data_IF_451675603562
#
_entry.id   IF_451675603562
#
_cell.length_a   1.000
_cell.length_b   1.000
_cell.length_c   1.000
_cell.angle_alpha   90.00
_cell.angle_beta   90.00
_cell.angle_gamma   90.00
#
_symmetry.space_group_name_H-M   'P 1'
#
loop_
_entity.id
_entity.type
_entity.pdbx_description
1 polymer ?
#
# COMPACT_ATOMS: atom_id res chain seq x y z
N UNK A 1 20.41 -4.48 -0.09
CA UNK A 1 20.81 -2.82 0.64
C UNK A 1 22.34 -3.22 1.96
N UNK A 2 22.56 -2.28 1.67
CA UNK A 2 24.00 -2.11 2.46
C UNK A 2 24.11 -0.82 3.43
N UNK A 3 24.26 -0.87 4.82
CA UNK A 3 24.09 0.28 5.26
C UNK A 3 23.46 1.66 5.15
N UNK A 4 21.92 1.59 4.66
CA UNK A 4 20.99 2.03 4.88
C UNK A 4 20.41 2.94 6.49
N UNK A 5 20.79 4.04 6.80
CA UNK A 5 20.42 4.78 7.57
C UNK A 5 19.16 6.34 6.89
N UNK A 6 17.96 5.89 7.13
CA UNK A 6 17.27 7.21 6.89
C UNK A 6 15.74 7.51 7.90
N UNK A 7 15.43 8.43 7.87
CA UNK A 7 13.81 9.02 8.63
C UNK A 7 13.14 9.08 7.71
N UNK A 8 12.13 8.51 8.17
CA UNK A 8 10.46 9.00 7.77
C UNK A 8 9.74 10.05 8.43
N UNK A 9 9.37 10.98 8.12
CA UNK A 9 8.55 12.31 8.57
C UNK A 9 6.80 11.41 9.44
N UNK A 10 6.62 11.71 10.11
CA UNK A 10 4.90 10.91 10.62
C UNK A 10 4.54 12.20 9.64
N UNK A 11 3.48 11.54 9.03
CA UNK A 11 2.58 11.94 8.24
C UNK A 11 2.69 12.26 6.71
N UNK A 12 3.88 11.69 6.59
CA UNK A 12 4.51 12.20 5.44
C UNK A 12 3.91 11.42 4.30
N UNK A 13 4.33 12.06 2.47
CA UNK A 13 3.97 11.14 1.79
C UNK A 13 5.76 10.97 0.96
N UNK A 14 6.07 9.67 1.36
CA UNK A 14 7.43 9.47 0.76
C UNK A 14 7.41 8.64 -0.60
N UNK A 15 8.29 9.35 -1.59
CA UNK A 15 8.37 8.83 -2.35
C UNK A 15 9.79 7.75 -2.43
N UNK A 16 9.65 6.24 -2.64
CA UNK A 16 11.07 5.55 -2.95
C UNK A 16 11.38 5.48 -4.31
N UNK A 17 12.73 5.99 -5.16
CA UNK A 17 12.74 5.61 -6.55
C UNK A 17 13.94 4.98 -6.54
N UNK A 18 14.64 5.45 -7.78
CA UNK A 18 16.11 4.61 -8.28
C UNK A 18 15.79 3.23 -8.98
N UNK A 19 16.96 2.78 -9.72
CA UNK A 19 16.99 1.80 -10.53
C UNK A 19 16.28 0.30 -10.36
N UNK A 20 16.20 -0.52 -11.32
CA UNK A 20 15.36 -1.67 -10.95
C UNK A 20 16.88 -2.33 -9.82
N UNK A 21 16.54 -3.32 -9.35
CA UNK A 21 17.38 -4.60 -8.77
C UNK A 21 17.90 -3.51 -7.52
N UNK A 22 18.02 -1.81 -7.07
CA UNK A 22 18.76 -1.17 -6.51
C UNK A 22 18.30 -1.24 -4.75
N UNK A 23 17.25 -2.18 -4.78
CA UNK A 23 16.77 -2.46 -3.32
C UNK A 23 15.63 -2.05 -2.97
N UNK A 24 14.52 -1.25 -3.55
CA UNK A 24 13.67 -0.41 -3.51
C UNK A 24 12.70 -1.14 -2.27
N UNK A 25 12.03 -2.76 -3.34
CA UNK A 25 10.86 -3.70 -2.55
C UNK A 25 12.02 -4.43 -1.53
N UNK A 26 13.05 -4.31 -1.51
CA UNK A 26 13.56 -5.13 -0.32
C UNK A 26 13.66 -4.31 0.78
N UNK A 27 13.73 -3.06 1.28
CA UNK A 27 13.65 -1.97 2.09
C UNK A 27 12.40 -1.50 2.31
N UNK A 28 11.01 -1.98 2.02
CA UNK A 28 9.87 -1.83 1.70
C UNK A 28 9.22 -3.04 2.69
N UNK A 29 9.52 -4.53 2.46
CA UNK A 29 9.97 -5.79 3.06
C UNK A 29 10.11 -5.62 4.38
N UNK A 30 11.58 -5.29 4.57
CA UNK A 30 12.01 -5.04 5.64
C UNK A 30 11.32 -3.96 6.80
N UNK A 31 11.08 -3.39 6.22
CA UNK A 31 9.81 -2.03 7.32
C UNK A 31 8.66 -3.17 7.60
N UNK A 32 8.06 -3.72 6.44
CA UNK A 32 6.64 -4.75 7.09
C UNK A 32 6.92 -6.17 7.94
N UNK A 33 8.53 -5.80 7.90
CA UNK A 33 8.71 -7.64 8.55
C UNK A 33 8.42 -8.90 7.92
N UNK A 34 8.63 -8.59 6.60
CA UNK A 34 8.38 -9.72 5.17
C UNK A 34 10.07 -10.32 5.51
N UNK A 35 10.77 -9.58 5.09
CA UNK A 35 12.49 -9.65 5.27
C UNK A 35 12.72 -9.41 6.76
N UNK A 36 13.80 -10.02 7.27
CA UNK A 36 14.79 -9.60 8.32
C UNK A 36 15.94 -8.67 7.81
N UNK A 37 16.35 -7.74 8.72
CA UNK A 37 17.49 -7.10 8.32
C UNK A 37 18.62 -7.83 9.05
N UNK A 38 20.03 -8.15 8.41
CA UNK A 38 21.53 -8.92 9.00
C UNK A 38 21.47 -8.01 9.61
N UNK A 39 21.57 -6.75 10.38
CA UNK A 39 22.18 -5.54 11.30
C UNK A 39 21.30 -4.66 11.22
N UNK A 40 21.23 -3.65 12.12
CA UNK A 40 20.64 -2.39 12.75
C UNK A 40 19.29 -2.75 13.08
N UNK A 41 18.68 -1.60 13.05
CA UNK A 41 16.97 -1.47 13.66
C UNK A 41 16.43 -0.85 12.84
N UNK A 42 14.91 -1.37 13.24
CA UNK A 42 13.89 -0.13 12.43
C UNK A 42 13.24 -0.04 13.93
N UNK A 43 13.06 1.32 13.44
CA UNK A 43 12.15 2.15 14.67
C UNK A 43 10.74 2.68 14.06
N UNK A 44 10.00 2.21 14.56
CA UNK A 44 8.22 2.81 14.65
C UNK A 44 7.17 3.99 15.72
N UNK A 45 7.39 4.83 15.24
CA UNK A 45 6.89 5.92 16.46
C UNK A 45 8.00 5.88 17.87
N UNK A 46 9.03 5.61 17.72
CA UNK A 46 10.05 5.42 18.43
C UNK A 46 10.32 3.81 18.98
N UNK A 47 9.49 3.16 19.01
CA UNK A 47 9.59 1.42 19.29
C UNK A 47 10.81 0.81 18.35
N UNK A 48 11.10 0.26 18.54
CA UNK A 48 11.87 -0.90 18.15
C UNK A 48 11.09 -2.09 17.93
N UNK A 49 10.76 -2.18 16.61
CA UNK A 49 10.04 -3.06 15.87
C UNK A 49 10.71 -4.36 15.22
N UNK A 50 12.14 -4.09 14.93
CA UNK A 50 13.07 -4.89 14.15
C UNK A 50 12.53 -6.45 14.52
N UNK A 51 12.45 -7.25 15.63
CA UNK A 51 12.17 -8.30 16.13
C UNK A 51 10.95 -8.76 15.87
N UNK A 52 9.50 -8.06 15.40
CA UNK A 52 8.12 -7.86 15.60
C UNK A 52 8.05 -8.66 14.39
N UNK A 53 7.05 -10.04 13.82
CA UNK A 53 6.47 -10.62 13.08
C UNK A 53 5.92 -9.44 11.96
N UNK A 54 5.20 -9.71 10.63
CA UNK A 54 4.05 -9.01 10.19
C UNK A 54 3.04 -9.18 10.35
N UNK A 55 2.53 -10.28 11.71
CA UNK A 55 1.14 -10.01 11.93
C UNK A 55 1.00 -8.80 13.39
N UNK A 56 2.77 -8.96 13.78
CA UNK A 56 2.67 -7.72 15.03
C UNK A 56 2.68 -6.23 14.30
N UNK A 57 3.62 -6.40 13.48
CA UNK A 57 3.31 -4.67 12.55
C UNK A 57 2.61 -4.34 11.68
N UNK A 58 1.60 -5.22 11.54
CA UNK A 58 -0.11 -5.28 10.66
C UNK A 58 -0.56 -4.69 11.72
N UNK A 59 -0.68 -5.17 13.63
CA UNK A 59 -1.32 -4.98 14.63
C UNK A 59 -1.09 -3.39 14.51
N UNK A 60 -0.08 -3.24 14.61
CA UNK A 60 0.75 -1.54 15.20
C UNK A 60 0.11 -0.55 14.09
N UNK A 61 -0.60 -1.10 13.05
CA UNK A 61 -1.24 -0.31 11.78
C UNK A 61 -0.16 -0.21 10.35
N UNK A 62 0.70 -1.18 10.37
CA UNK A 62 1.80 -1.23 8.89
C UNK A 62 0.84 -1.95 8.18
N UNK A 63 0.39 -1.24 6.90
CA UNK A 63 -0.13 -2.06 5.67
C UNK A 63 1.09 -2.29 4.82
N UNK A 64 0.86 -3.22 3.45
CA UNK A 64 1.84 -3.25 2.31
C UNK A 64 0.71 -3.52 1.57
N UNK A 65 0.64 -2.87 0.68
CA UNK A 65 0.25 -3.62 -0.72
C UNK A 65 1.71 -4.08 -1.60
N UNK A 66 1.61 -5.46 -1.93
CA UNK A 66 2.06 -6.17 -3.30
C UNK A 66 2.69 -5.59 -4.47
N UNK A 67 3.74 -5.44 -4.90
CA UNK A 67 3.68 -5.35 -6.43
C UNK A 67 3.14 -6.31 -6.95
N UNK A 68 3.19 -7.96 -6.59
CA UNK A 68 2.14 -8.95 -7.75
C UNK A 68 0.61 -8.69 -6.46
N UNK A 69 -1.22 -8.31 -6.26
CA UNK A 69 -1.27 -8.87 -5.88
C UNK A 69 -2.05 -9.99 -4.81
N UNK A 70 -2.15 -10.31 -4.02
CA UNK A 70 -2.49 -12.03 -3.60
C UNK A 70 -3.63 -12.10 -4.49
N UNK A 71 -4.34 -13.34 -4.13
CA UNK A 71 -5.38 -13.77 -4.38
C UNK A 71 -5.88 -14.51 -3.40
N UNK A 72 -7.06 -14.35 -3.13
CA UNK A 72 -7.93 -15.25 -1.81
C UNK A 72 -9.28 -16.12 -2.39
N UNK A 73 -9.08 -16.86 -2.93
CA UNK A 73 -9.95 -17.76 -3.67
C UNK A 73 -11.18 -18.35 -2.15
N UNK A 74 -12.69 -17.91 -2.39
CA UNK A 74 -13.78 -17.80 -1.60
C UNK A 74 -13.91 -16.90 -0.76
N UNK A 75 -13.50 -15.78 -0.92
CA UNK A 75 -13.42 -14.74 -0.62
C UNK A 75 -13.83 -13.59 -1.25
N UNK A 76 -15.25 -12.46 -0.95
CA UNK A 76 -15.98 -11.91 -1.93
C UNK A 76 -14.63 -10.43 -1.69
N UNK A 77 -14.42 -9.45 -2.74
CA UNK A 77 -14.06 -8.16 -2.72
C UNK A 77 -15.04 -7.40 -1.32
N UNK A 78 -16.59 -7.96 -1.46
CA UNK A 78 -17.03 -7.14 -0.36
C UNK A 78 -16.34 -7.86 1.12
N UNK A 79 -16.49 -8.92 0.98
CA UNK A 79 -15.94 -9.78 2.41
C UNK A 79 -14.45 -9.03 2.54
N UNK A 80 -13.80 -9.08 1.75
CA UNK A 80 -12.09 -8.79 1.92
C UNK A 80 -12.01 -7.34 2.31
N UNK A 81 -12.72 -6.32 1.78
CA UNK A 81 -12.64 -4.83 2.38
C UNK A 81 -13.63 -5.04 3.97
N UNK A 82 -14.91 -5.89 4.50
CA UNK A 82 -14.94 -5.51 5.94
C UNK A 82 -13.72 -6.79 6.77
N UNK A 83 -13.27 -7.47 6.57
CA UNK A 83 -12.02 -7.98 7.20
C UNK A 83 -11.01 -6.92 7.14
N UNK A 84 -10.79 -6.14 6.26
CA UNK A 84 -9.84 -5.09 6.72
C UNK A 84 -10.31 -3.90 7.55
N UNK A 85 -11.24 -3.64 7.02
CA UNK A 85 -11.74 -2.66 8.21
C UNK A 85 -11.95 -2.97 9.53
N UNK A 86 -11.73 -4.29 9.84
CA UNK A 86 -11.98 -4.80 11.48
C UNK A 86 -13.57 -5.15 12.06
N UNK A 87 -14.24 -4.57 10.73
CA UNK A 87 -15.86 -4.57 11.33
C UNK A 87 -16.47 -4.85 9.71
N UNK A 88 -17.74 -5.11 9.71
CA UNK A 88 -18.94 -5.22 8.89
C UNK A 88 -19.38 -3.60 8.09
N UNK A 89 -19.03 -3.35 7.02
CA UNK A 89 -18.73 -2.22 6.01
C UNK A 89 -20.25 -2.11 5.72
N UNK A 90 -20.96 -1.11 5.66
CA UNK A 90 -22.27 -0.75 4.81
C UNK A 90 -21.32 -1.41 3.76
N UNK A 91 -22.57 -0.95 2.59
CA UNK A 91 -22.73 -1.30 1.08
C UNK A 91 -22.19 0.18 -0.15
N UNK A 92 -22.36 0.92 0.78
CA UNK A 92 -22.06 2.45 0.20
C UNK A 92 -20.84 3.08 0.48
N UNK A 93 -20.05 2.17 1.64
CA UNK A 93 -18.67 2.64 1.85
C UNK A 93 -17.99 1.67 1.05
N UNK A 94 -18.61 0.11 1.53
CA UNK A 94 -17.69 -0.32 -0.29
C UNK A 94 -17.54 0.07 -1.24
N UNK A 95 -18.53 0.49 -1.83
CA UNK A 95 -18.69 1.34 -3.02
C UNK A 95 -17.92 2.56 -3.29
N UNK A 96 -17.67 3.28 -2.21
CA UNK A 96 -16.55 4.70 -1.92
C UNK A 96 -15.23 3.82 -2.22
N UNK A 97 -15.30 2.75 -1.84
CA UNK A 97 -13.31 2.73 -1.36
C UNK A 97 -13.12 1.90 -3.07
N UNK A 98 -14.04 1.25 -3.68
CA UNK A 98 -13.71 0.52 -5.17
C UNK A 98 -14.04 1.97 -6.19
N UNK A 99 -14.86 2.68 -6.04
CA UNK A 99 -15.03 4.00 -6.94
C UNK A 99 -14.08 4.68 -6.39
N UNK A 100 -13.32 5.06 -5.48
CA UNK A 100 -11.95 5.68 -5.33
C UNK A 100 -10.81 4.60 -6.17
N UNK A 101 -10.73 3.86 -6.28
CA UNK A 101 -9.62 2.76 -7.07
C UNK A 101 -9.98 2.91 -8.40
N UNK A 102 -11.22 3.24 -9.05
CA UNK A 102 -12.05 3.31 -10.37
C UNK A 102 -12.29 2.03 -10.83
N UNK A 103 -12.89 1.32 -10.48
CA UNK A 103 -13.33 0.09 -9.90
C UNK A 103 -15.62 0.31 -9.83
N UNK A 104 -15.95 -0.05 -10.76
CA UNK A 104 -17.62 -0.11 -10.83
C UNK A 104 -18.28 -1.29 -9.45
N UNK A 105 -18.63 -0.36 -8.99
CA UNK A 105 -18.87 -1.61 -7.30
C UNK A 105 -19.71 -2.28 -7.38
N UNK A 106 -20.90 -2.23 -8.50
CA UNK A 106 -22.11 -3.35 -9.24
C UNK A 106 -21.61 -4.57 -9.78
N UNK A 107 -20.20 -4.09 -10.55
CA UNK A 107 -19.38 -5.15 -11.03
C UNK A 107 -18.74 -6.12 -10.09
N UNK A 108 -18.17 -5.28 -9.15
CA UNK A 108 -16.72 -6.09 -8.34
C UNK A 108 -17.18 -6.96 -7.08
N UNK A 109 -18.34 -5.91 -6.46
CA UNK A 109 -18.66 -6.16 -5.08
C UNK A 109 -18.69 -7.91 -4.65
N UNK A 110 -19.42 -8.36 -5.00
CA UNK A 110 -19.66 -9.50 -5.05
C UNK A 110 -18.81 -11.12 -5.89
N UNK A 111 -17.53 -9.86 -6.37
CA UNK A 111 -16.50 -10.87 -7.21
C UNK A 111 -15.72 -11.81 -6.01
N UNK A 112 -15.31 -12.81 -6.51
CA UNK A 112 -14.25 -13.20 -5.77
C UNK A 112 -13.00 -12.83 -5.79
N UNK A 113 -12.02 -12.44 -5.04
CA UNK A 113 -10.76 -12.09 -5.51
C UNK A 113 -9.83 -13.41 -5.74
N UNK A 114 -10.01 -13.60 -6.96
CA UNK A 114 -9.60 -15.11 -7.59
C UNK A 114 -8.92 -15.11 -8.95
N UNK A 115 -8.82 -15.45 -9.64
CA UNK A 115 -7.56 -15.71 -10.56
C UNK A 115 -8.76 -15.40 -12.27
N UNK A 116 -9.46 -15.17 -11.97
CA UNK A 116 -11.00 -14.53 -12.69
C UNK A 116 -10.51 -12.69 -13.03
N UNK A 117 -9.86 -12.63 -12.27
CA UNK A 117 -9.55 -10.99 -11.71
C UNK A 117 -8.45 -10.39 -12.99
N UNK A 118 -8.63 -9.84 -13.59
CA UNK A 118 -7.05 -9.60 -14.36
C UNK A 118 -5.82 -8.83 -13.07
N UNK A 119 -4.72 -8.72 -13.89
CA UNK A 119 -3.71 -7.97 -13.04
C UNK A 119 -4.16 -6.37 -12.39
N UNK A 120 -4.60 -5.68 -12.62
CA UNK A 120 -4.58 -4.46 -12.87
C UNK A 120 -5.94 -4.25 -11.34
N UNK A 121 -7.18 -5.20 -12.14
CA UNK A 121 -8.53 -5.18 -11.06
C UNK A 121 -7.50 -5.42 -9.61
N UNK A 122 -7.35 -6.63 -9.67
CA UNK A 122 -6.86 -7.07 -8.08
C UNK A 122 -5.76 -6.15 -7.46
N UNK A 123 -4.86 -5.28 -8.23
CA UNK A 123 -4.05 -4.64 -7.84
C UNK A 123 -4.88 -3.48 -7.13
N UNK A 124 -6.26 -2.85 -8.04
CA UNK A 124 -6.64 -1.77 -7.23
C UNK A 124 -7.84 -1.81 -6.46
N UNK A 125 -8.25 -3.15 -6.37
CA UNK A 125 -9.02 -3.68 -4.65
C UNK A 125 -7.67 -4.12 -3.84
N UNK A 126 -6.99 -4.71 -3.80
CA UNK A 126 -5.68 -4.50 -3.13
C UNK A 126 -5.62 -3.00 -2.30
N UNK A 127 -5.21 -1.96 -3.39
CA UNK A 127 -5.10 -0.80 -2.61
C UNK A 127 -6.70 0.26 -1.85
N UNK A 128 -7.39 -0.70 -2.48
CA UNK A 128 -8.89 -0.19 -2.03
C UNK A 128 -9.11 -1.08 -0.71
N UNK A 129 -8.73 -2.09 -0.40
CA UNK A 129 -8.55 -3.06 0.99
C UNK A 129 -7.42 -2.04 1.94
N UNK A 130 -6.27 -2.03 1.47
CA UNK A 130 -5.57 -0.67 2.23
C UNK A 130 -5.87 0.50 2.63
N UNK A 131 -6.74 0.84 1.67
CA UNK A 131 -7.45 2.26 2.17
C UNK A 131 -9.00 1.95 3.15
N UNK A 132 -9.77 0.80 3.22
CA UNK A 132 -10.36 1.05 4.16
C UNK A 132 -9.79 -0.20 5.82
N UNK A 133 -8.93 0.14 6.07
CA UNK A 133 -8.03 -0.11 6.99
C UNK A 133 -7.38 0.86 7.75
N UNK A 134 -7.32 1.34 8.87
CA UNK A 134 -7.19 2.28 9.73
C UNK A 134 -5.63 2.04 10.44
N UNK A 135 -4.63 2.51 8.63
CA UNK A 135 -2.97 2.40 9.18
C UNK A 135 -3.08 3.90 9.93
N UNK A 136 -1.44 4.07 10.21
CA UNK A 136 -0.01 4.52 10.60
C UNK A 136 0.60 4.96 9.79
N UNK A 137 0.48 3.64 8.54
CA UNK A 137 2.06 3.81 7.81
C UNK A 137 1.12 2.64 6.58
N UNK A 138 0.99 3.18 5.46
CA UNK A 138 0.69 2.21 4.41
C UNK A 138 1.95 2.70 3.64
N UNK A 139 2.16 0.88 3.08
CA UNK A 139 3.44 1.32 1.93
C UNK A 139 2.78 0.33 0.72
N UNK A 140 3.10 1.04 -0.37
CA UNK A 140 2.68 0.70 -1.86
C UNK A 140 3.74 0.13 -2.66
N UNK A 141 3.85 -1.13 -3.34
CA UNK A 141 5.26 -1.35 -3.99
C UNK A 141 4.45 -1.43 -5.45
N UNK A 142 5.10 -0.78 -6.01
CA UNK A 142 4.62 -0.09 -7.76
C UNK A 142 3.41 -0.15 -8.19
N UNK A 143 2.77 0.37 -7.55
CA UNK A 143 0.95 0.53 -7.28
C UNK A 143 0.02 0.54 -8.78
N UNK A 144 1.46 1.23 -9.60
CA UNK A 144 0.44 1.75 -10.99
C UNK A 144 0.83 0.62 -11.69
N UNK A 145 1.76 -0.91 -10.91
CA UNK A 145 1.99 -1.92 -12.30
C UNK A 145 0.73 -2.60 -12.83
N UNK A 146 0.73 -2.46 -14.23
CA UNK A 146 -0.96 -3.63 -14.83
C UNK A 146 -2.07 -2.43 -14.88
N UNK A 147 -2.07 -1.22 -14.50
CA UNK A 147 -3.29 -0.49 -14.18
C UNK A 147 -3.36 0.38 -15.14
N UNK A 148 -4.33 0.90 -16.27
CA UNK A 148 -4.45 1.73 -17.42
C UNK A 148 -4.31 3.01 -16.95
N UNK A 149 -4.43 4.41 -17.73
CA UNK A 149 -4.07 4.95 -17.59
C UNK A 149 -4.94 6.23 -17.05
N UNK A 150 -6.61 5.88 -17.05
CA UNK A 150 -7.66 6.46 -16.75
C UNK A 150 -7.42 6.03 -14.89
N UNK A 151 -7.52 4.87 -14.88
CA UNK A 151 -7.68 3.64 -13.52
C UNK A 151 -6.26 4.72 -12.79
N UNK A 152 -5.30 4.72 -13.32
CA UNK A 152 -4.19 5.54 -13.16
C UNK A 152 -4.26 6.69 -12.63
N UNK A 153 -4.99 8.09 -13.06
CA UNK A 153 -5.48 9.09 -12.68
C UNK A 153 -5.85 8.75 -11.21
N UNK A 154 -7.28 8.18 -11.32
CA UNK A 154 -8.42 8.19 -10.04
C UNK A 154 -7.28 7.38 -9.21
N UNK A 155 -6.18 6.63 -8.85
CA UNK A 155 -5.10 6.40 -8.42
C UNK A 155 -4.28 7.48 -7.54
N UNK A 156 -3.67 8.10 -8.19
CA UNK A 156 -3.05 9.64 -7.87
C UNK A 156 -4.31 10.25 -7.29
N UNK A 157 -5.60 11.01 -7.66
CA UNK A 157 -6.74 11.24 -6.47
C UNK A 157 -6.55 10.79 -5.32
N UNK A 158 -6.64 9.23 -5.11
CA UNK A 158 -6.84 8.84 -4.03
C UNK A 158 -5.83 8.96 -3.02
N UNK A 159 -4.34 9.09 -3.49
CA UNK A 159 -3.14 9.25 -2.84
C UNK A 159 -3.25 11.05 -2.56
N UNK A 160 -3.61 11.27 -3.31
CA UNK A 160 -4.05 12.99 -2.79
C UNK A 160 -4.97 13.01 -1.51
N UNK A 161 -6.41 12.37 -1.49
CA UNK A 161 -7.08 12.19 -0.57
C UNK A 161 -6.07 11.72 1.09
N UNK A 162 -5.92 10.53 0.69
CA UNK A 162 -4.73 10.00 2.36
C UNK A 162 -3.89 11.12 2.44
N UNK A 163 -3.58 11.99 1.86
CA UNK A 163 -2.11 12.65 2.41
C UNK A 163 -2.68 13.82 3.03
N UNK A 164 -4.39 14.44 2.60
CA UNK A 164 -5.28 15.92 3.01
C UNK A 164 -5.57 15.71 4.33
N UNK A 165 -5.53 14.50 4.94
CA UNK A 165 -6.90 14.70 6.00
C UNK A 165 -6.27 13.89 7.16
N UNK A 166 -5.57 13.14 7.03
CA UNK A 166 -4.85 11.94 7.95
C UNK A 166 -3.69 11.83 8.30
N UNK A 167 -3.17 11.51 9.78
CA UNK A 167 -1.91 11.31 10.40
C UNK A 167 -1.63 10.26 9.78
N UNK A 168 -1.38 9.69 8.81
CA UNK A 168 -1.48 8.70 7.99
C UNK A 168 0.12 8.66 7.13
N UNK A 169 1.18 8.19 7.30
CA UNK A 169 2.59 8.15 6.94
C UNK A 169 2.16 7.01 5.22
N UNK A 170 2.35 7.86 4.07
CA UNK A 170 2.75 6.86 3.03
C UNK A 170 3.87 6.97 2.58
N UNK A 171 4.25 5.72 1.92
CA UNK A 171 5.28 4.94 1.47
C UNK A 171 5.02 4.29 0.28
N UNK A 172 5.53 5.14 -1.16
CA UNK A 172 5.31 4.84 -2.34
C UNK A 172 6.86 4.40 -3.17
N UNK A 173 6.44 3.01 -3.61
CA UNK A 173 7.49 2.60 -4.47
C UNK A 173 7.28 3.16 -5.84
N UNK A 174 8.05 4.00 -6.85
CA UNK A 174 7.18 4.29 -7.41
C UNK A 174 7.99 5.16 -8.66
N UNK A 175 8.27 5.12 -10.09
CA UNK A 175 9.14 5.59 -11.09
C UNK A 175 8.12 6.42 -12.09
N UNK A 176 6.53 6.77 -11.46
CA UNK A 176 5.52 7.74 -11.98
C UNK A 176 6.13 8.74 -11.60
N UNK A 177 5.95 10.09 -12.59
CA UNK A 177 6.34 11.35 -12.21
C UNK A 177 5.23 11.87 -11.15
N UNK A 178 3.90 11.54 -12.12
CA UNK A 178 3.02 11.78 -11.51
C UNK A 178 2.56 11.75 -10.01
N UNK A 179 2.79 10.44 -9.50
CA UNK A 179 3.13 10.23 -7.91
C UNK A 179 3.96 10.89 -7.13
N UNK A 180 5.40 10.90 -7.85
CA UNK A 180 6.56 11.54 -7.66
C UNK A 180 6.49 13.33 -7.12
N UNK A 181 5.34 13.99 -8.01
CA UNK A 181 4.78 14.86 -7.60
C UNK A 181 4.22 15.12 -6.50
N UNK A 182 3.46 14.15 -6.08
CA UNK A 182 3.06 14.29 -4.39
C UNK A 182 3.82 14.37 -3.24
N UNK A 183 5.29 13.57 -3.20
CA UNK A 183 6.06 13.59 -2.54
C UNK A 183 6.54 15.27 -1.76
N UNK A 184 6.33 15.07 -0.21
CA UNK A 184 6.43 15.57 0.30
C UNK A 184 8.65 15.33 0.87
N UNK A 185 8.85 13.93 0.48
CA UNK A 185 10.16 13.72 0.45
C UNK A 185 10.07 12.62 -0.83
N UNK A 186 11.27 12.62 -0.91
CA UNK A 186 11.75 11.69 -2.08
C UNK A 186 13.45 10.85 -1.67
N UNK A 187 12.96 9.88 -1.83
CA UNK A 187 14.61 8.86 -1.74
C UNK A 187 14.44 7.95 -2.68
N UNK A 188 15.99 8.29 -2.96
CA UNK A 188 16.69 7.68 -4.44
C UNK A 188 17.55 6.59 -4.04
N UNK A 189 17.34 5.77 -4.08
CA UNK A 189 18.14 4.55 -3.96
C UNK A 189 18.68 4.03 -4.90
N UNK A 190 19.93 4.27 -4.88
CA UNK A 190 21.31 4.01 -6.11
C UNK A 190 22.66 3.30 -5.48
N UNK A 191 22.53 2.62 -6.37
CA UNK A 191 24.43 1.41 -5.85
C UNK A 191 25.60 2.40 -6.23
#
# INVERSE_FOLDING_TARGET
IDNISLEIPDGSFTVITGPNGGGKSTLARLIMGIEKPTEGRILFNGEDITSLSVTERAKKGIGYAFQQPPRFKGLTVRRLLSLAAGSELPEDECCGYLTSVGLCSKDYLNREMDTSLSGGEAKRIEIATLMARKLNLAIFDEPEAGIDLWSFSMLVESFKAMCSGSHESVIVISHQERIMQLADTMIVIAD
#
